data_IF_702634105468
#
_entry.id   IF_702634105468
#
_cell.length_a   1.000
_cell.length_b   1.000
_cell.length_c   1.000
_cell.angle_alpha   90.00
_cell.angle_beta   90.00
_cell.angle_gamma   90.00
#
_symmetry.space_group_name_H-M   'P 1'
#
loop_
_entity.id
_entity.type
_entity.pdbx_description
1 polymer ?
#
# COMPACT_ATOMS: atom_id res chain seq x y z
N UNK A 1 -5.52 -8.34 -5.60
CA UNK A 1 -4.83 -8.56 -6.91
C UNK A 1 -4.78 -9.79 -7.13
N UNK A 2 -4.82 -10.15 -8.42
CA UNK A 2 -4.63 -11.68 -8.87
C UNK A 2 -4.23 -11.16 -10.36
N UNK A 3 -3.04 -11.92 -10.72
CA UNK A 3 -2.37 -12.24 -12.12
C UNK A 3 -1.52 -13.41 -12.52
N UNK A 4 -1.33 -13.55 -13.72
CA UNK A 4 -0.32 -13.70 -14.17
C UNK A 4 -0.08 -15.53 -13.81
N UNK A 5 1.08 -16.70 -14.72
CA UNK A 5 1.23 -17.45 -14.10
C UNK A 5 1.47 -17.71 -12.80
N UNK A 6 2.73 -16.55 -12.48
CA UNK A 6 3.24 -16.37 -11.20
C UNK A 6 2.60 -15.38 -10.15
N UNK A 7 2.13 -16.25 -8.72
CA UNK A 7 1.50 -14.93 -7.87
C UNK A 7 2.43 -13.75 -7.78
N UNK A 8 2.05 -12.94 -7.94
CA UNK A 8 2.87 -11.63 -7.72
C UNK A 8 1.58 -10.25 -7.70
N UNK A 9 1.80 -9.53 -7.43
CA UNK A 9 1.51 -8.24 -7.17
C UNK A 9 2.15 -7.14 -8.47
N UNK A 10 0.96 -7.39 -9.81
CA UNK A 10 1.52 -6.20 -10.60
C UNK A 10 1.22 -4.58 -10.50
N UNK A 11 2.29 -3.39 -10.50
CA UNK A 11 2.27 -2.41 -10.44
C UNK A 11 2.03 -2.28 -8.81
N UNK A 12 1.88 -0.94 -8.58
CA UNK A 12 2.00 -0.37 -7.16
C UNK A 12 0.80 -0.45 -6.86
N UNK A 13 1.65 -1.50 -5.26
CA UNK A 13 -0.15 -1.71 -4.16
C UNK A 13 -0.70 -0.79 -3.11
N UNK A 14 -0.54 0.43 -4.00
CA UNK A 14 -0.92 1.64 -2.95
C UNK A 14 -2.25 2.50 -3.90
N UNK A 15 -3.14 2.37 -3.10
CA UNK A 15 -4.51 3.22 -3.80
C UNK A 15 -5.05 4.50 -3.12
N UNK A 16 -5.67 5.50 -3.56
CA UNK A 16 -6.17 6.58 -3.48
C UNK A 16 -7.50 6.45 -2.45
N UNK A 17 -7.64 7.38 -1.49
CA UNK A 17 -8.93 7.09 -0.73
C UNK A 17 -9.89 7.92 -1.68
N UNK A 18 -10.33 8.20 -2.46
CA UNK A 18 -11.65 8.26 -3.16
C UNK A 18 -11.34 7.00 -4.22
N UNK A 19 -10.51 6.37 -4.67
CA UNK A 19 -10.62 4.93 -5.10
C UNK A 19 -11.96 4.60 -5.00
N UNK A 20 -12.70 4.11 -6.09
CA UNK A 20 -14.13 3.43 -6.23
C UNK A 20 -13.97 2.10 -5.14
N UNK A 21 -15.30 1.36 -5.06
CA UNK A 21 -15.65 0.54 -4.59
C UNK A 21 -14.98 -0.92 -5.18
N UNK A 22 -14.73 -1.82 -5.06
CA UNK A 22 -13.63 -3.22 -5.68
C UNK A 22 -12.57 -2.66 -6.32
N UNK A 23 -12.24 -1.33 -6.27
CA UNK A 23 -10.39 -1.22 -6.81
C UNK A 23 -9.94 -0.69 -5.30
N UNK A 24 -10.73 -0.73 -4.06
CA UNK A 24 -9.88 -0.22 -3.25
C UNK A 24 -9.24 -1.29 -2.28
N UNK A 25 -8.00 -1.76 -2.95
CA UNK A 25 -7.47 -3.29 -1.92
C UNK A 25 -5.76 -2.69 -2.68
N UNK A 26 -5.02 -3.23 -1.46
CA UNK A 26 -3.77 -2.79 -1.40
C UNK A 26 -3.66 -2.02 0.21
N UNK A 27 -2.62 -0.68 -0.29
CA UNK A 27 -2.53 -0.11 1.13
C UNK A 27 -2.68 1.17 0.74
N UNK A 28 -4.17 1.23 1.58
CA UNK A 28 -5.34 2.61 1.05
C UNK A 28 -4.74 3.99 1.66
N UNK A 29 -4.20 4.69 0.79
CA UNK A 29 -3.76 6.24 1.18
C UNK A 29 -3.02 6.21 2.26
N UNK A 30 -1.41 5.35 1.77
CA UNK A 30 -0.53 5.68 3.17
C UNK A 30 0.59 6.84 2.68
N UNK A 31 1.37 7.35 3.47
CA UNK A 31 1.54 8.21 3.77
C UNK A 31 3.85 7.85 3.67
N UNK A 32 3.32 6.56 3.95
CA UNK A 32 4.95 6.02 4.18
C UNK A 32 4.62 4.91 4.15
N UNK A 33 5.29 3.93 3.19
CA UNK A 33 5.14 2.46 3.32
C UNK A 33 6.64 1.88 3.55
N UNK A 34 6.94 0.59 3.86
CA UNK A 34 7.97 -0.34 3.87
C UNK A 34 8.59 -0.24 5.55
N UNK A 35 9.41 -0.42 5.95
CA UNK A 35 9.74 -0.59 7.09
C UNK A 35 10.74 0.84 7.93
N UNK A 36 9.74 1.97 8.73
CA UNK A 36 10.41 2.78 9.92
C UNK A 36 11.56 2.70 10.38
N UNK A 37 13.24 2.15 9.86
CA UNK A 37 14.24 2.43 10.91
C UNK A 37 14.49 3.62 10.36
N UNK A 38 15.09 3.82 11.68
CA UNK A 38 15.43 5.11 12.04
C UNK A 38 14.16 6.43 12.90
N UNK A 39 13.00 6.22 12.95
CA UNK A 39 12.02 7.09 14.20
C UNK A 39 13.19 6.76 15.42
N UNK A 40 13.87 7.95 15.53
CA UNK A 40 14.34 8.28 16.72
C UNK A 40 12.70 8.79 17.74
N UNK A 41 12.16 8.69 18.71
CA UNK A 41 11.53 9.35 19.23
C UNK A 41 10.29 10.41 18.84
N UNK A 42 9.44 10.16 18.05
CA UNK A 42 8.11 10.85 18.06
C UNK A 42 6.93 9.88 18.40
N UNK A 43 6.11 10.13 19.29
CA UNK A 43 5.68 9.70 20.30
C UNK A 43 5.32 9.77 21.62
N UNK A 44 5.86 11.23 21.98
CA UNK A 44 4.79 12.28 22.64
C UNK A 44 3.77 12.96 21.82
#
# INVERSE_FOLDING_TARGET
HGGGNHQAVHGPNSVARGTSPGAKVGLIAPRRTGRGRGKSKQGE
#
